data_IF_297037078738
#
_entry.id   IF_297037078738
#
_cell.length_a   1.000
_cell.length_b   1.000
_cell.length_c   1.000
_cell.angle_alpha   90.00
_cell.angle_beta   90.00
_cell.angle_gamma   90.00
#
_symmetry.space_group_name_H-M   'P 1'
#
loop_
_entity.id
_entity.type
_entity.pdbx_description
1 polymer ?
#
# COMPACT_ATOMS: atom_id res chain seq x y z
N UNK A 1 11.64 19.70 7.29
CA UNK A 1 12.53 18.46 6.30
C UNK A 1 11.06 17.61 6.18
N UNK A 2 9.79 17.65 6.96
CA UNK A 2 8.49 16.71 6.06
C UNK A 2 7.61 16.73 4.79
N UNK A 3 8.04 18.48 4.60
CA UNK A 3 7.52 19.10 3.66
C UNK A 3 7.90 18.18 1.99
N UNK A 4 8.87 17.08 2.49
CA UNK A 4 9.22 16.26 0.61
C UNK A 4 8.90 14.80 0.82
N UNK A 5 8.17 14.27 1.77
CA UNK A 5 7.32 12.94 1.61
C UNK A 5 6.35 12.98 0.15
N UNK A 6 6.43 13.94 -1.01
CA UNK A 6 6.28 13.58 -2.25
C UNK A 6 6.08 12.62 -2.55
N UNK A 7 5.44 11.56 -2.56
CA UNK A 7 5.02 10.27 -3.08
C UNK A 7 4.77 10.50 -4.68
N UNK A 8 6.05 10.74 -5.46
CA UNK A 8 5.54 10.57 -6.45
C UNK A 8 5.26 9.32 -6.70
N UNK A 9 3.96 8.98 -7.55
CA UNK A 9 3.46 8.22 -8.17
C UNK A 9 4.27 7.94 -9.58
N UNK A 10 4.55 6.71 -9.82
CA UNK A 10 5.62 6.26 -10.78
C UNK A 10 4.56 5.81 -11.64
N UNK A 11 2.96 5.86 -11.33
CA UNK A 11 2.11 5.51 -12.68
C UNK A 11 2.10 7.01 -14.16
N UNK A 12 1.83 7.76 -13.69
CA UNK A 12 2.14 9.26 -14.36
C UNK A 12 3.00 9.07 -15.64
N UNK A 13 4.59 8.36 -15.41
CA UNK A 13 5.24 8.60 -16.06
C UNK A 13 5.27 7.57 -17.16
N UNK A 14 4.65 6.37 -16.71
CA UNK A 14 4.71 4.81 -17.21
C UNK A 14 3.26 5.01 -18.23
N UNK A 15 2.47 5.85 -18.27
CA UNK A 15 1.14 6.21 -18.80
C UNK A 15 1.45 6.11 -20.49
N UNK A 16 2.98 6.87 -20.73
CA UNK A 16 3.04 7.01 -22.47
C UNK A 16 3.66 5.15 -22.70
N UNK A 17 4.64 4.71 -21.93
CA UNK A 17 4.60 3.17 -22.71
C UNK A 17 3.74 2.02 -22.43
N UNK A 18 2.75 2.31 -21.45
CA UNK A 18 1.65 1.44 -21.40
C UNK A 18 0.24 1.73 -21.93
N UNK A 19 0.38 2.66 -23.08
CA UNK A 19 -1.08 3.13 -23.43
C UNK A 19 -1.32 2.01 -24.71
N UNK A 20 -0.82 1.00 -24.67
CA UNK A 20 -0.92 -0.38 -25.86
C UNK A 20 -2.10 -1.32 -24.93
N UNK A 21 -2.86 -1.09 -23.62
CA UNK A 21 -3.13 -2.25 -22.83
C UNK A 21 -4.35 -2.12 -22.36
N UNK A 22 -4.93 -0.60 -22.26
CA UNK A 22 -6.26 -0.50 -22.28
C UNK A 22 -6.76 1.01 -22.71
N UNK A 23 -7.04 1.08 -24.42
CA UNK A 23 -8.14 2.39 -24.72
C UNK A 23 -9.15 2.40 -23.87
N UNK A 24 -9.41 3.51 -23.08
CA UNK A 24 -10.56 3.87 -22.36
C UNK A 24 -10.98 4.66 -23.33
N UNK A 25 -11.85 4.32 -24.02
CA UNK A 25 -13.18 5.11 -24.63
C UNK A 25 -13.77 6.04 -23.99
N UNK A 26 -13.35 7.55 -24.56
CA UNK A 26 -14.63 8.29 -23.73
C UNK A 26 -15.94 8.17 -25.21
N UNK A 27 -17.09 8.62 -24.09
CA UNK A 27 -18.09 9.19 -24.94
C UNK A 27 -19.28 8.33 -25.29
N UNK A 28 -20.58 8.54 -25.23
CA UNK A 28 -21.73 7.87 -25.15
C UNK A 28 -21.90 7.67 -26.94
N UNK A 29 -21.34 7.00 -27.56
CA UNK A 29 -20.97 6.18 -28.59
C UNK A 29 -21.28 5.03 -28.48
N UNK A 30 -22.83 4.19 -29.17
CA UNK A 30 -22.82 2.66 -29.25
C UNK A 30 -21.85 2.16 -28.91
N UNK A 31 -21.91 1.21 -27.84
CA UNK A 31 -20.75 0.42 -27.88
C UNK A 31 -19.98 -0.50 -29.18
N UNK A 32 -19.10 -0.80 -29.32
CA UNK A 32 -18.80 -1.69 -30.83
C UNK A 32 -18.96 -2.80 -30.74
N UNK A 33 -19.38 -3.70 -31.98
CA UNK A 33 -19.69 -5.28 -31.41
C UNK A 33 -18.37 -5.92 -31.13
N UNK A 34 -17.14 -5.20 -31.48
CA UNK A 34 -15.77 -5.86 -31.09
C UNK A 34 -16.13 -5.74 -29.35
N UNK A 35 -16.17 -4.63 -28.69
CA UNK A 35 -16.30 -4.57 -27.62
C UNK A 35 -17.68 -5.29 -26.57
N UNK A 36 -18.26 -5.67 -27.43
CA UNK A 36 -19.60 -6.33 -26.54
C UNK A 36 -18.66 -8.18 -26.62
N UNK A 37 -18.04 -8.13 -27.32
CA UNK A 37 -17.63 -9.67 -27.14
C UNK A 37 -16.16 -9.79 -26.36
N UNK A 38 -15.44 -8.73 -26.03
CA UNK A 38 -14.26 -8.41 -25.03
C UNK A 38 -14.97 -8.75 -24.09
N UNK A 39 -13.93 -9.29 -23.40
CA UNK A 39 -14.32 -9.75 -21.45
C UNK A 39 -13.73 -8.46 -20.95
N UNK A 40 -14.06 -7.93 -20.22
CA UNK A 40 -13.57 -6.82 -19.08
C UNK A 40 -13.53 -7.52 -17.92
N UNK A 41 -13.12 -6.38 -17.20
CA UNK A 41 -13.53 -6.36 -15.40
C UNK A 41 -12.31 -7.31 -14.69
N UNK A 42 -11.73 -7.83 -15.17
CA UNK A 42 -10.49 -8.82 -14.72
C UNK A 42 -9.03 -8.01 -14.24
N UNK A 43 -9.34 -7.03 -13.58
CA UNK A 43 -8.54 -5.73 -13.22
C UNK A 43 -7.58 -6.71 -11.83
N UNK A 44 -6.55 -6.27 -11.54
CA UNK A 44 -5.83 -7.11 -10.19
C UNK A 44 -6.43 -6.64 -8.84
N UNK A 45 -6.39 -7.70 -8.61
CA UNK A 45 -6.72 -7.84 -6.80
C UNK A 45 -5.44 -7.39 -5.98
N UNK A 46 -5.13 -6.30 -4.85
CA UNK A 46 -4.10 -6.48 -4.13
C UNK A 46 -4.40 -7.33 -3.01
N UNK A 47 -3.88 -8.74 -2.87
CA UNK A 47 -4.26 -9.21 -1.75
C UNK A 47 -3.89 -8.73 -0.03
N UNK A 48 -2.78 -7.32 -0.09
CA UNK A 48 -2.73 -6.70 1.05
C UNK A 48 -4.04 -6.24 1.38
N UNK A 49 -5.15 -6.39 0.91
CA UNK A 49 -6.44 -6.12 1.30
C UNK A 49 -6.91 -6.98 2.12
N UNK A 50 -6.42 -8.14 2.59
CA UNK A 50 -7.04 -9.24 3.09
C UNK A 50 -6.41 -8.99 4.64
N UNK A 51 -5.11 -8.35 4.72
CA UNK A 51 -4.24 -8.15 6.16
C UNK A 51 -5.54 -7.61 6.73
N UNK A 52 -5.93 -8.03 8.04
CA UNK A 52 -6.79 -7.42 8.46
C UNK A 52 -6.26 -6.73 9.66
N UNK A 53 -4.74 -6.90 10.06
CA UNK A 53 -4.56 -6.36 11.55
C UNK A 53 -4.15 -4.98 11.15
N UNK A 54 -4.41 -4.03 11.86
CA UNK A 54 -3.81 -2.78 11.87
C UNK A 54 -2.38 -2.68 12.43
N UNK A 55 -1.57 -1.80 11.98
CA UNK A 55 -0.30 -1.41 12.17
C UNK A 55 -0.35 -0.69 13.56
N UNK A 56 0.42 -1.54 14.35
CA UNK A 56 0.55 -0.48 16.17
C UNK A 56 1.00 1.11 15.82
N UNK A 57 0.22 1.60 16.09
CA UNK A 57 1.04 2.86 15.72
C UNK A 57 1.16 3.31 17.44
N UNK A 58 2.52 3.47 17.53
CA UNK A 58 3.52 3.97 18.50
C UNK A 58 3.05 5.52 19.22
N UNK A 59 2.56 5.51 20.55
CA UNK A 59 2.35 6.71 21.14
C UNK A 59 3.51 7.15 22.14
N UNK A 60 3.56 8.79 21.93
CA UNK A 60 2.23 9.61 21.25
C UNK A 60 2.54 9.75 19.73
N UNK A 61 1.29 9.83 19.02
CA UNK A 61 1.27 9.91 17.66
C UNK A 61 1.91 11.11 17.38
N UNK A 62 2.51 11.20 16.04
CA UNK A 62 3.23 12.42 15.45
C UNK A 62 3.06 12.41 13.89
N UNK A 63 3.29 13.69 13.37
CA UNK A 63 3.14 13.82 11.80
C UNK A 63 3.73 12.46 11.20
N UNK A 64 4.56 12.10 11.26
CA UNK A 64 5.28 10.70 10.30
C UNK A 64 4.64 9.77 11.00
N UNK A 65 4.10 9.43 12.08
CA UNK A 65 3.03 7.98 12.49
C UNK A 65 1.79 8.28 11.68
N UNK A 66 1.48 9.09 11.85
CA UNK A 66 0.19 9.44 10.80
C UNK A 66 0.31 9.48 9.63
N UNK A 67 1.20 10.14 8.80
CA UNK A 67 1.19 10.22 7.16
C UNK A 67 1.26 8.41 6.80
N UNK A 68 2.11 8.29 7.78
CA UNK A 68 2.42 6.24 7.32
C UNK A 68 1.69 5.70 7.62
N UNK A 69 0.81 5.54 8.59
CA UNK A 69 -0.60 4.97 8.61
C UNK A 69 -1.40 5.10 7.39
N UNK A 70 -1.42 6.29 7.54
CA UNK A 70 -2.50 6.82 6.03
C UNK A 70 -2.52 6.15 4.87
N UNK A 71 -0.94 6.29 4.72
CA UNK A 71 0.07 5.55 3.20
C UNK A 71 -0.26 3.64 3.17
N UNK A 72 0.31 3.08 4.65
CA UNK A 72 -0.11 2.01 4.92
C UNK A 72 -1.45 0.98 4.81
N UNK A 73 -2.67 2.17 4.53
CA UNK A 73 -3.96 1.77 4.67
C UNK A 73 -4.13 2.11 2.79
N UNK A 74 -3.54 2.29 1.75
CA UNK A 74 -3.97 2.29 0.68
C UNK A 74 -4.09 1.26 -0.46
N UNK A 75 -3.97 0.15 0.22
CA UNK A 75 -4.32 -0.76 -1.00
C UNK A 75 -6.22 -1.07 -0.39
N UNK A 76 -6.43 -1.08 1.22
CA UNK A 76 -7.81 -1.07 0.97
C UNK A 76 -8.31 0.32 0.96
N UNK A 77 -7.71 1.32 1.00
CA UNK A 77 -8.71 2.80 0.41
C UNK A 77 -8.56 2.88 -0.97
N UNK A 78 -7.78 2.16 -1.81
CA UNK A 78 -7.85 1.94 -3.42
C UNK A 78 -9.20 0.83 -3.42
N UNK A 79 -9.41 -0.13 -2.50
CA UNK A 79 -10.01 -1.43 -2.86
C UNK A 79 -11.74 -0.25 -2.78
N UNK A 80 -11.75 0.30 -1.80
CA UNK A 80 -13.43 0.82 -1.39
C UNK A 80 -13.49 1.51 -3.14
N UNK A 81 -12.67 2.22 -3.52
CA UNK A 81 -12.93 2.83 -5.20
C UNK A 81 -12.84 1.67 -5.80
N UNK A 82 -13.16 0.48 -6.13
CA UNK A 82 -13.08 -0.58 -7.17
C UNK A 82 -14.48 -0.73 -7.73
N UNK A 83 -15.16 -0.62 -6.78
CA UNK A 83 -16.98 -0.80 -7.32
C UNK A 83 -17.53 0.81 -7.70
N UNK A 84 -18.13 1.37 -8.95
CA UNK A 84 -17.85 2.41 -9.50
C UNK A 84 -19.49 2.79 -8.87
N UNK A 85 -20.08 2.66 -7.66
CA UNK A 85 -20.79 2.84 -6.79
C UNK A 85 -20.45 4.12 -5.78
N UNK A 86 -19.13 3.93 -5.58
CA UNK A 86 -18.10 4.70 -4.69
C UNK A 86 -17.35 6.15 -5.47
N UNK A 87 -17.86 5.73 -6.88
CA UNK A 87 -17.03 7.37 -7.41
C UNK A 87 -18.22 7.82 -8.55
N UNK A 88 -18.18 9.02 -8.97
CA UNK A 88 -19.10 9.36 -9.97
C UNK A 88 -18.33 8.97 -10.80
N UNK A 89 -18.97 9.89 -12.43
CA UNK A 89 -18.87 9.14 -13.10
C UNK A 89 -17.36 9.72 -14.28
N UNK A 90 -16.63 10.59 -13.92
CA UNK A 90 -15.65 11.19 -14.04
C UNK A 90 -14.57 9.90 -14.21
N UNK A 91 -13.44 10.15 -15.23
CA UNK A 91 -12.12 9.50 -15.58
C UNK A 91 -11.18 9.69 -13.89
N UNK A 92 -11.07 10.40 -13.62
CA UNK A 92 -10.23 10.58 -12.03
C UNK A 92 -11.36 10.67 -11.00
N UNK A 93 -10.46 9.99 -9.90
CA UNK A 93 -11.44 9.98 -8.53
C UNK A 93 -9.86 10.56 -7.53
N UNK A 94 -10.18 11.96 -6.95
CA UNK A 94 -9.36 12.38 -6.13
C UNK A 94 -9.57 12.53 -4.45
N UNK A 95 -9.43 11.47 -3.70
CA UNK A 95 -9.58 11.62 -2.48
C UNK A 95 -8.42 11.52 -1.46
N UNK A 96 -9.10 12.59 -0.21
CA UNK A 96 -8.32 13.38 0.65
C UNK A 96 -8.38 12.91 1.89
N UNK A 97 -7.88 12.46 3.16
CA UNK A 97 -7.75 11.71 3.99
C UNK A 97 -6.95 12.59 5.05
N UNK A 98 -7.87 13.81 5.70
CA UNK A 98 -7.37 14.58 6.56
C UNK A 98 -7.27 13.70 7.79
N UNK A 99 -6.12 13.91 8.80
CA UNK A 99 -6.43 12.81 10.38
C UNK A 99 -5.98 14.75 11.35
N UNK A 100 -6.69 14.56 12.15
CA UNK A 100 -6.12 15.72 13.28
C UNK A 100 -6.50 14.94 14.64
N UNK A 101 -5.16 14.83 15.64
CA UNK A 101 -5.29 14.49 16.99
C UNK A 101 -4.96 15.78 17.98
N UNK A 102 -5.27 15.78 18.64
CA UNK A 102 -5.60 16.63 19.75
C UNK A 102 -5.87 15.91 21.38
N UNK A 103 -5.79 16.63 22.01
CA UNK A 103 -5.76 16.22 24.00
C UNK A 103 -7.64 15.75 24.06
N UNK A 104 -8.37 15.67 23.40
CA UNK A 104 -9.83 15.62 23.55
C UNK A 104 -10.13 14.13 22.81
N UNK A 105 -9.31 14.02 21.47
CA UNK A 105 -9.10 12.62 20.61
C UNK A 105 -8.48 13.10 19.60
N UNK A 106 -9.23 12.11 18.34
CA UNK A 106 -8.48 12.16 17.55
C UNK A 106 -10.21 12.11 16.05
N UNK A 107 -9.86 12.85 14.85
CA UNK A 107 -11.06 12.68 14.17
C UNK A 107 -10.30 12.70 12.64
N UNK A 108 -10.74 11.29 11.53
CA UNK A 108 -10.62 11.66 9.94
C UNK A 108 -11.03 12.55 9.21
N UNK A 109 -11.51 13.60 8.72
CA UNK A 109 -12.16 13.94 7.78
C UNK A 109 -11.49 13.37 6.05
N UNK A 110 -12.59 12.70 5.32
CA UNK A 110 -12.63 12.62 4.06
C UNK A 110 -13.25 13.69 3.17
N UNK A 111 -12.51 13.94 2.21
CA UNK A 111 -12.96 15.06 0.88
C UNK A 111 -12.33 14.59 0.04
N UNK A 112 -12.65 15.30 -0.82
CA UNK A 112 -12.01 15.10 -2.32
C UNK A 112 -13.21 15.61 -3.66
N UNK A 113 -12.78 14.40 -4.63
CA UNK A 113 -13.40 15.28 -6.29
C UNK A 113 -14.32 13.70 -6.61
N UNK A 114 -15.32 13.36 -7.26
CA UNK A 114 -15.81 12.33 -7.63
C UNK A 114 -16.14 11.33 -6.74
N UNK A 115 -16.17 12.01 -5.89
CA UNK A 115 -16.41 11.06 -4.44
C UNK A 115 -17.99 10.56 -4.43
N UNK A 116 -18.51 9.59 -4.47
CA UNK A 116 -19.89 9.07 -3.69
C UNK A 116 -20.25 9.80 -1.95
N UNK A 117 -21.55 9.04 -1.43
CA UNK A 117 -21.30 9.13 -0.19
C UNK A 117 -20.85 7.83 0.15
N UNK A 118 -21.33 6.72 -0.70
CA UNK A 118 -20.66 5.39 -0.68
C UNK A 118 -19.50 5.09 -0.26
N UNK A 119 -18.42 5.81 -1.36
CA UNK A 119 -17.25 5.81 -1.17
C UNK A 119 -16.49 6.71 0.14
N UNK A 120 -17.15 7.35 0.10
CA UNK A 120 -16.83 8.58 1.70
C UNK A 120 -16.82 7.30 2.90
N UNK A 121 -18.10 6.42 2.92
CA UNK A 121 -18.44 5.59 3.83
C UNK A 121 -17.77 4.40 4.17
N UNK A 122 -17.05 3.86 3.18
CA UNK A 122 -15.92 2.83 3.21
C UNK A 122 -14.68 3.45 3.43
N UNK A 123 -13.86 4.77 2.70
CA UNK A 123 -13.17 4.87 2.87
C UNK A 123 -12.91 5.27 5.03
N UNK A 124 -14.08 5.81 5.30
CA UNK A 124 -14.01 6.53 7.02
C UNK A 124 -14.21 5.29 7.41
N UNK A 125 -14.99 4.13 7.52
CA UNK A 125 -15.04 2.94 8.33
C UNK A 125 -13.86 2.62 8.02
N UNK A 126 -12.97 2.38 7.27
CA UNK A 126 -11.49 1.60 7.12
C UNK A 126 -10.96 2.34 7.42
N UNK A 127 -10.79 3.84 7.51
CA UNK A 127 -9.15 5.08 8.13
C UNK A 127 -9.48 4.84 9.57
N UNK A 128 -11.10 4.66 10.56
CA UNK A 128 -11.45 4.82 11.85
C UNK A 128 -10.89 3.56 12.15
N UNK A 129 -10.52 2.26 11.24
CA UNK A 129 -10.48 0.94 12.03
C UNK A 129 -8.63 0.67 11.97
N UNK A 130 -8.23 1.25 11.48
CA UNK A 130 -6.96 0.99 10.63
C UNK A 130 -5.95 1.98 11.70
N UNK A 131 -6.16 3.06 11.94
CA UNK A 131 -5.66 4.56 12.25
C UNK A 131 -6.49 4.84 13.52
N UNK A 132 -6.10 3.69 14.35
CA UNK A 132 -7.10 3.85 15.90
C UNK A 132 -5.74 5.39 16.32
N UNK A 133 -7.28 6.29 16.40
CA UNK A 133 -6.54 7.70 17.02
C UNK A 133 -6.44 7.57 18.68
N UNK A 134 -5.50 7.90 19.23
CA UNK A 134 -5.51 8.05 21.02
C UNK A 134 -5.37 9.70 21.16
N UNK A 135 -6.16 9.57 22.13
CA UNK A 135 -5.75 11.62 22.92
C UNK A 135 -4.61 11.62 22.82
N UNK A 136 -3.73 12.82 22.64
CA UNK A 136 -2.52 13.46 23.23
C UNK A 136 -2.69 13.61 24.33
N UNK A 137 -1.34 13.67 25.52
CA UNK A 137 -1.33 14.43 26.51
C UNK A 137 -1.55 15.77 26.69
N UNK A 138 -2.37 16.28 28.00
CA UNK A 138 -2.87 17.69 28.01
C UNK A 138 -2.09 18.79 27.67
N UNK A 139 -2.14 19.64 26.86
CA UNK A 139 -1.54 20.77 26.73
C UNK A 139 -0.39 20.58 25.79
N UNK A 140 -0.56 19.24 25.01
CA UNK A 140 0.20 19.08 23.94
C UNK A 140 0.02 19.71 22.77
N UNK A 141 0.74 20.30 21.81
CA UNK A 141 -0.10 20.80 20.38
C UNK A 141 -0.94 19.90 19.59
N UNK A 142 -1.94 20.34 18.77
CA UNK A 142 -2.79 19.65 18.06
C UNK A 142 -1.70 19.27 16.71
N UNK A 143 -1.59 17.65 16.09
CA UNK A 143 -0.84 17.28 15.32
C UNK A 143 -1.92 16.76 13.74
N UNK A 144 -1.93 17.20 12.58
CA UNK A 144 -2.19 17.09 11.88
C UNK A 144 -1.54 16.65 10.38
N UNK A 145 -1.86 15.30 9.74
CA UNK A 145 -1.70 15.21 8.73
C UNK A 145 -2.78 14.69 7.48
N UNK A 146 -2.02 14.96 6.54
CA UNK A 146 -3.35 14.45 5.54
C UNK A 146 -2.53 13.72 4.04
N UNK A 147 -3.24 12.66 3.55
CA UNK A 147 -2.76 11.58 2.57
C UNK A 147 -3.76 12.54 1.20
N UNK A 148 -3.35 12.16 -0.31
CA UNK A 148 -3.98 12.28 -1.28
C UNK A 148 -4.10 10.63 -1.72
N UNK A 149 -5.26 10.20 -2.23
CA UNK A 149 -5.70 9.01 -3.06
C UNK A 149 -5.88 9.30 -4.26
N UNK A 150 -5.33 9.00 -5.26
CA UNK A 150 -5.51 8.86 -6.80
C UNK A 150 -6.13 7.62 -7.63
N UNK A 151 -7.31 7.82 -8.05
CA UNK A 151 -8.09 6.70 -8.95
C UNK A 151 -8.47 6.77 -9.88
N UNK A 152 -7.52 6.28 -11.06
CA UNK A 152 -7.98 6.83 -12.68
C UNK A 152 -8.10 5.64 -13.24
N UNK A 153 -9.23 5.81 -14.06
CA UNK A 153 -9.64 5.11 -15.06
C UNK A 153 -8.68 4.75 -15.94
N UNK A 154 -8.27 3.45 -16.41
CA UNK A 154 -7.77 2.64 -16.96
C UNK A 154 -6.23 2.38 -15.98
N UNK A 155 -6.15 3.00 -15.06
CA UNK A 155 -4.75 2.79 -14.86
C UNK A 155 -5.05 2.22 -13.12
N UNK A 156 -5.90 2.14 -12.16
CA UNK A 156 -6.67 1.82 -11.51
C UNK A 156 -8.00 0.88 -11.65
N UNK A 157 -7.57 -0.20 -10.59
CA UNK A 157 -8.30 -1.12 -10.42
C UNK A 157 -10.11 -0.82 -10.45
N UNK A 158 -10.74 -1.22 -11.19
CA UNK A 158 -12.33 -0.71 -11.11
C UNK A 158 -13.38 -1.56 -11.93
N UNK A 159 -14.27 -2.02 -11.74
CA UNK A 159 -15.20 -2.71 -12.30
C UNK A 159 -16.01 -1.56 -13.40
N UNK A 160 -17.00 -2.19 -14.36
CA UNK A 160 -17.90 -1.47 -15.07
C UNK A 160 -18.92 -2.47 -16.00
N UNK A 161 -20.14 -2.70 -14.94
CA UNK A 161 -21.35 -3.37 -15.31
C UNK A 161 -22.46 -3.30 -16.35
N UNK A 162 -23.13 -3.98 -16.89
CA UNK A 162 -23.94 -3.94 -18.50
C UNK A 162 -23.21 -3.88 -19.93
N UNK A 163 -22.05 -4.55 -19.92
CA UNK A 163 -21.00 -4.39 -21.18
C UNK A 163 -21.77 -5.56 -21.84
N UNK A 164 -21.55 -6.77 -21.26
CA UNK A 164 -22.39 -8.29 -21.53
C UNK A 164 -21.83 -9.03 -20.45
N UNK A 165 -22.61 -9.91 -20.15
CA UNK A 165 -22.82 -10.99 -18.95
C UNK A 165 -21.49 -11.76 -18.59
N UNK A 166 -20.55 -11.67 -19.73
CA UNK A 166 -19.36 -12.65 -18.82
C UNK A 166 -18.58 -11.72 -18.44
N UNK A 167 -18.24 -9.86 -18.63
CA UNK A 167 -17.64 -9.22 -18.04
C UNK A 167 -18.80 -8.58 -16.65
N UNK A 168 -19.90 -8.86 -16.97
CA UNK A 168 -20.54 -8.74 -15.55
C UNK A 168 -20.25 -9.34 -14.20
N UNK A 169 -20.03 -10.48 -14.97
CA UNK A 169 -19.62 -11.84 -14.24
C UNK A 169 -18.13 -12.03 -13.04
N UNK A 170 -17.45 -11.60 -14.73
CA UNK A 170 -15.88 -11.04 -13.94
C UNK A 170 -16.25 -10.04 -13.06
N UNK A 171 -16.71 -9.10 -13.40
CA UNK A 171 -16.70 -7.84 -12.27
C UNK A 171 -16.91 -7.63 -10.72
N UNK A 172 -18.32 -9.05 -10.93
CA UNK A 172 -19.18 -9.57 -9.40
C UNK A 172 -17.96 -10.75 -8.95
N UNK A 173 -17.27 -11.15 -9.71
CA UNK A 173 -15.90 -11.90 -9.16
C UNK A 173 -14.91 -11.28 -8.49
N UNK A 174 -14.91 -10.20 -9.41
CA UNK A 174 -13.72 -8.88 -8.76
C UNK A 174 -13.74 -8.26 -7.75
N UNK A 175 -15.46 -7.92 -7.54
CA UNK A 175 -15.79 -7.43 -6.46
C UNK A 175 -15.77 -8.37 -5.05
N UNK A 176 -15.86 -9.04 -4.74
CA UNK A 176 -15.83 -10.80 -4.22
C UNK A 176 -14.74 -10.57 -3.77
N UNK A 177 -13.75 -10.70 -4.24
CA UNK A 177 -12.43 -11.27 -3.83
C UNK A 177 -12.15 -10.55 -2.25
N UNK A 178 -12.21 -9.38 -1.85
CA UNK A 178 -11.98 -8.69 -0.62
C UNK A 178 -12.82 -10.00 0.40
N UNK A 179 -14.08 -10.63 -0.10
CA UNK A 179 -14.28 -11.92 1.19
C UNK A 179 -13.91 -13.11 0.74
N UNK A 180 -12.89 -13.03 -0.05
CA UNK A 180 -12.14 -14.84 -0.25
C UNK A 180 -10.91 -14.50 0.29
N UNK A 181 -10.58 -13.69 1.37
CA UNK A 181 -9.08 -13.43 1.93
C UNK A 181 -8.81 -15.17 2.74
N UNK A 182 -9.75 -15.88 3.42
CA UNK A 182 -9.34 -17.04 3.58
C UNK A 182 -8.76 -17.86 2.32
N UNK A 183 -9.01 -17.50 1.19
CA UNK A 183 -8.19 -17.97 -0.14
C UNK A 183 -6.04 -17.38 -0.36
N UNK A 184 -6.30 -16.17 0.54
CA UNK A 184 -4.72 -15.44 0.00
C UNK A 184 -3.84 -15.84 1.71
N UNK A 185 -4.12 -16.53 2.37
CA UNK A 185 -3.63 -16.55 3.64
C UNK A 185 -2.24 -17.24 3.95
N UNK A 186 -1.59 -17.77 2.67
CA UNK A 186 -0.20 -18.43 2.28
C UNK A 186 0.48 -17.32 1.53
N UNK A 187 0.03 -16.04 1.72
CA UNK A 187 0.43 -14.85 0.51
C UNK A 187 0.81 -13.73 1.42
N UNK A 188 1.24 -13.87 2.66
CA UNK A 188 1.20 -12.47 3.55
C UNK A 188 2.29 -11.33 3.16
N UNK A 189 3.79 -12.00 2.89
CA UNK A 189 4.78 -11.67 2.48
C UNK A 189 5.11 -11.96 0.51
N UNK A 190 4.40 -12.51 -0.19
CA UNK A 190 4.66 -13.22 -1.56
C UNK A 190 3.33 -12.29 -2.47
N UNK A 191 3.91 -11.80 -3.56
CA UNK A 191 2.86 -12.24 -4.68
C UNK A 191 2.55 -13.53 -5.05
N UNK A 192 0.94 -13.83 -5.35
CA UNK A 192 0.25 -14.71 -5.77
C UNK A 192 0.70 -15.16 -7.33
N UNK A 193 0.63 -16.16 -7.72
CA UNK A 193 0.89 -16.16 -9.10
C UNK A 193 -0.59 -16.01 -10.14
N UNK A 194 -0.03 -15.48 -11.14
CA UNK A 194 -1.12 -15.45 -12.16
C UNK A 194 -1.71 -16.80 -12.21
N UNK A 195 -3.42 -16.78 -12.33
CA UNK A 195 -4.49 -17.70 -12.77
C UNK A 195 -4.82 -17.69 -13.45
N UNK A 196 -5.44 -19.07 -14.47
CA UNK A 196 -6.35 -18.69 -15.33
C UNK A 196 -7.00 -19.87 -15.29
N UNK A 197 -8.55 -19.22 -15.25
CA UNK A 197 -9.98 -19.85 -15.03
C UNK A 197 -10.14 -19.83 -16.45
N UNK A 198 -10.98 -20.99 -16.88
CA UNK A 198 -11.80 -21.22 -17.87
C UNK A 198 -13.37 -21.84 -17.51
N UNK A 199 -14.02 -20.94 -17.72
CA UNK A 199 -15.59 -20.23 -17.45
C UNK A 199 -16.92 -20.97 -17.90
N UNK A 200 -17.44 -21.67 -17.63
CA UNK A 200 -18.82 -21.70 -18.20
C UNK A 200 -20.27 -21.59 -17.57
N UNK A 201 -20.70 -20.76 -18.27
CA UNK A 201 -22.23 -19.91 -17.37
C UNK A 201 -23.49 -20.71 -18.56
N UNK A 202 -24.04 -20.95 -18.16
CA UNK A 202 -25.23 -21.82 -18.67
C UNK A 202 -26.89 -20.60 -17.99
N UNK A 203 -27.80 -20.55 -18.90
CA UNK A 203 -29.70 -19.87 -18.49
C UNK A 203 -30.08 -20.72 -17.61
N UNK A 204 -29.62 -21.52 -17.63
CA UNK A 204 -30.91 -22.11 -16.47
C UNK A 204 -30.17 -22.43 -15.23
N UNK A 205 -28.86 -22.01 -15.21
CA UNK A 205 -28.06 -22.08 -13.28
C UNK A 205 -27.81 -20.74 -13.07
N UNK A 206 -28.02 -21.10 -11.37
CA UNK A 206 -28.46 -19.73 -10.66
C UNK A 206 -26.61 -18.98 -10.78
N UNK A 207 -25.89 -20.08 -11.19
CA UNK A 207 -24.18 -19.66 -10.55
C UNK A 207 -23.39 -20.28 -12.02
N UNK A 208 -22.25 -20.09 -12.01
CA UNK A 208 -21.59 -21.06 -12.61
C UNK A 208 -21.85 -22.38 -13.10
N UNK A 209 -22.18 -22.88 -14.25
CA UNK A 209 -21.93 -24.30 -14.68
C UNK A 209 -20.98 -25.79 -14.74
N UNK A 210 -19.53 -24.58 -14.98
CA UNK A 210 -18.34 -25.53 -14.78
C UNK A 210 -17.55 -24.29 -14.47
N UNK A 211 -15.98 -24.50 -13.96
CA UNK A 211 -15.04 -23.77 -13.36
C UNK A 211 -13.98 -24.85 -13.71
N UNK A 212 -13.35 -24.84 -14.92
CA UNK A 212 -11.86 -25.07 -14.45
C UNK A 212 -10.32 -24.29 -14.43
N UNK A 213 -9.50 -24.48 -14.04
CA UNK A 213 -8.11 -23.64 -13.79
C UNK A 213 -7.18 -24.54 -14.46
N UNK A 214 -5.99 -23.72 -15.43
CA UNK A 214 -5.16 -24.13 -15.66
C UNK A 214 -4.10 -24.71 -14.63
N UNK A 215 -3.29 -25.82 -14.94
CA UNK A 215 -1.91 -26.08 -13.78
C UNK A 215 -1.39 -24.86 -13.53
N UNK A 216 -1.16 -24.67 -12.12
CA UNK A 216 -0.15 -23.43 -11.66
C UNK A 216 1.33 -23.91 -12.07
N UNK A 217 1.49 -25.50 -11.82
CA UNK A 217 3.06 -26.05 -11.03
C UNK A 217 3.51 -25.58 -10.21
N UNK A 218 2.71 -25.22 -8.83
CA UNK A 218 3.35 -24.83 -7.57
C UNK A 218 2.31 -25.45 -6.49
N UNK A 219 2.96 -26.16 -5.90
CA UNK A 219 1.69 -26.40 -4.95
C UNK A 219 0.52 -25.75 -4.30
N UNK A 220 1.35 -24.41 -3.84
CA UNK A 220 0.80 -23.16 -3.17
C UNK A 220 -0.16 -22.59 -4.34
N UNK A 221 -0.20 -22.43 -5.83
CA UNK A 221 -0.75 -22.15 -6.90
C UNK A 221 -1.85 -22.86 -6.69
N UNK A 222 -1.90 -24.38 -7.17
CA UNK A 222 -2.49 -25.17 -7.13
C UNK A 222 -4.42 -25.13 -6.47
N UNK A 223 -2.97 -25.07 -4.82
CA UNK A 223 -4.36 -24.97 -3.72
C UNK A 223 -4.91 -23.14 -3.49
N UNK A 224 -4.43 -22.42 -4.24
CA UNK A 224 -5.18 -20.91 -4.35
C UNK A 224 -6.20 -21.54 -5.41
N UNK A 225 -5.92 -21.88 -6.54
CA UNK A 225 -6.63 -22.03 -7.40
C UNK A 225 -7.50 -22.95 -7.58
N UNK A 226 -8.14 -24.25 -6.11
CA UNK A 226 -9.28 -24.62 -5.59
C UNK A 226 -9.85 -23.87 -4.49
N UNK A 227 -8.88 -23.55 -4.00
CA UNK A 227 -10.08 -21.97 -3.24
C UNK A 227 -10.78 -21.25 -4.20
N UNK A 228 -10.23 -20.39 -4.99
CA UNK A 228 -10.91 -19.85 -6.00
C UNK A 228 -12.01 -20.30 -6.78
N UNK A 229 -11.62 -21.37 -7.28
CA UNK A 229 -12.77 -22.19 -7.82
C UNK A 229 -14.06 -22.24 -6.95
N UNK A 230 -13.53 -23.02 -5.83
CA UNK A 230 -14.87 -23.27 -4.87
C UNK A 230 -15.95 -21.94 -4.60
N UNK A 231 -15.00 -20.45 -4.43
CA UNK A 231 -15.68 -19.27 -4.52
C UNK A 231 -16.13 -18.75 -5.69
N UNK A 232 -15.75 -19.22 -6.63
CA UNK A 232 -16.18 -18.42 -8.05
C UNK A 232 -17.56 -19.56 -8.41
N UNK A 233 -17.69 -20.89 -8.00
CA UNK A 233 -18.80 -21.60 -8.52
C UNK A 233 -19.75 -20.98 -7.59
N UNK A 234 -19.89 -20.12 -6.55
CA UNK A 234 -20.83 -19.72 -5.96
C UNK A 234 -21.00 -17.77 -5.88
N UNK A 235 -20.79 -17.08 -6.78
CA UNK A 235 -21.06 -16.24 -8.01
C UNK A 235 -22.32 -16.37 -8.58
N UNK A 236 -23.35 -15.74 -8.21
CA UNK A 236 -24.46 -15.51 -8.99
C UNK A 236 -24.20 -14.86 -10.16
N UNK A 237 -25.31 -15.65 -11.30
CA UNK A 237 -25.02 -15.79 -12.92
C UNK A 237 -26.25 -15.05 -13.42
N UNK A 238 -26.36 -14.03 -13.88
CA UNK A 238 -27.48 -13.87 -14.71
C UNK A 238 -27.20 -13.89 -16.49
N UNK A 239 -27.77 -14.63 -17.20
CA UNK A 239 -27.25 -14.96 -18.37
C UNK A 239 -28.74 -14.77 -19.21
N UNK A 240 -28.43 -14.13 -20.30
CA UNK A 240 -29.59 -13.72 -21.81
C UNK A 240 -29.62 -14.69 -22.27
N UNK A 241 -28.46 -15.13 -22.79
CA UNK A 241 -27.97 -15.91 -24.07
C UNK A 241 -27.83 -17.49 -23.52
N UNK A 242 -28.31 -18.43 -24.07
CA UNK A 242 -28.29 -19.87 -23.72
C UNK A 242 -26.60 -20.61 -22.78
N UNK A 243 -25.41 -20.41 -23.50
CA UNK A 243 -24.25 -20.96 -22.83
C UNK A 243 -23.18 -19.28 -23.16
N UNK A 244 -22.03 -19.71 -22.40
CA UNK A 244 -21.58 -18.37 -22.78
C UNK A 244 -20.06 -19.05 -21.65
N UNK A 245 -19.01 -19.06 -22.83
CA UNK A 245 -17.52 -19.83 -22.17
C UNK A 245 -16.40 -18.64 -22.51
N UNK A 246 -15.85 -18.14 -21.71
CA UNK A 246 -14.61 -17.65 -21.63
C UNK A 246 -13.28 -17.54 -21.03
N UNK A 247 -12.49 -17.42 -20.71
CA UNK A 247 -11.47 -17.37 -19.87
C UNK A 247 -11.29 -16.08 -18.90
N UNK A 248 -11.04 -16.59 -17.76
CA UNK A 248 -11.22 -15.52 -16.76
C UNK A 248 -9.64 -15.30 -16.05
N UNK A 249 -8.95 -14.58 -15.79
CA UNK A 249 -7.77 -14.74 -15.39
C UNK A 249 -7.54 -13.50 -14.07
N UNK A 250 -6.73 -14.10 -13.24
CA UNK A 250 -6.42 -13.58 -11.84
C UNK A 250 -4.89 -12.98 -11.91
N UNK A 251 -5.06 -11.31 -12.19
CA UNK A 251 -3.99 -10.92 -11.89
C UNK A 251 -3.69 -10.29 -10.15
N UNK A 252 -3.01 -11.13 -9.24
CA UNK A 252 -2.69 -10.68 -7.92
C UNK A 252 -1.59 -9.63 -7.47
N UNK A 253 -1.92 -8.99 -6.89
CA UNK A 253 -0.71 -7.84 -6.35
C UNK A 253 -0.45 -8.01 -4.91
N UNK A 254 0.95 -7.98 -4.19
CA UNK A 254 0.20 -7.86 -3.18
C UNK A 254 1.53 -6.72 -2.28
N UNK A 255 1.19 -5.65 -1.90
CA UNK A 255 1.71 -4.38 -1.35
C UNK A 255 3.09 -4.39 -0.39
N UNK A 256 2.77 -5.78 0.18
CA UNK A 256 3.53 -6.22 1.29
C UNK A 256 4.83 -7.51 0.64
N UNK A 257 4.65 -7.82 -0.21
CA UNK A 257 5.82 -8.37 -1.02
C UNK A 257 7.07 -7.63 -1.10
N UNK A 258 7.93 -8.99 -0.91
CA UNK A 258 9.77 -8.87 -1.11
C UNK A 258 9.96 -8.61 -2.76
N UNK A 259 9.18 -9.21 -3.58
CA UNK A 259 9.60 -9.27 -5.00
C UNK A 259 7.84 -9.28 -5.55
N UNK A 260 8.05 -9.08 -6.94
CA UNK A 260 6.71 -9.51 -7.78
C UNK A 260 6.79 -10.84 -8.32
N UNK A 261 5.54 -10.89 -8.87
CA UNK A 261 5.38 -12.67 -9.25
C UNK A 261 6.32 -12.81 -10.08
N UNK A 262 6.82 -14.09 -10.56
CA UNK A 262 7.46 -14.16 -11.71
C UNK A 262 7.17 -14.62 -13.35
N UNK A 263 5.60 -14.82 -12.88
CA UNK A 263 5.03 -14.72 -14.00
C UNK A 263 4.54 -13.69 -14.50
N UNK A 264 4.34 -12.67 -14.03
CA UNK A 264 4.15 -11.30 -14.30
C UNK A 264 4.30 -10.83 -15.37
N UNK A 265 3.90 -9.71 -16.21
CA UNK A 265 4.68 -9.51 -17.42
C UNK A 265 5.68 -8.10 -16.84
N UNK A 266 6.56 -7.32 -17.65
CA UNK A 266 7.24 -6.65 -17.12
C UNK A 266 6.28 -5.16 -17.06
N UNK A 267 5.13 -4.97 -17.70
CA UNK A 267 4.32 -4.03 -17.30
C UNK A 267 3.96 -3.80 -16.07
N UNK A 268 3.01 -5.43 -15.49
CA UNK A 268 2.25 -5.45 -14.35
C UNK A 268 3.56 -6.17 -12.82
N UNK A 269 4.66 -6.52 -13.40
CA UNK A 269 5.73 -6.19 -12.50
C UNK A 269 5.96 -4.70 -11.93
N UNK A 270 6.15 -3.62 -12.58
CA UNK A 270 6.76 -2.17 -12.41
C UNK A 270 5.68 -1.77 -11.49
N UNK A 271 3.91 -2.56 -11.74
CA UNK A 271 2.87 -2.09 -10.94
C UNK A 271 2.99 -2.33 -9.57
N UNK A 272 2.90 -3.52 -9.67
CA UNK A 272 3.57 -4.17 -8.41
C UNK A 272 4.74 -3.98 -7.58
N UNK A 273 6.03 -3.32 -7.78
CA UNK A 273 6.96 -2.66 -7.84
C UNK A 273 6.60 -1.26 -6.90
N UNK A 274 5.98 -0.45 -7.60
CA UNK A 274 5.14 0.90 -7.24
C UNK A 274 4.22 0.80 -6.05
N UNK A 275 3.43 -0.37 -5.99
CA UNK A 275 2.60 -1.14 -4.81
C UNK A 275 3.49 -1.49 -3.55
N UNK A 276 4.42 -1.76 -3.83
CA UNK A 276 5.26 -2.14 -2.68
C UNK A 276 6.31 -1.48 -2.20
N UNK A 277 6.59 -0.39 -3.42
CA UNK A 277 7.57 1.19 -2.91
C UNK A 277 6.51 2.21 -1.67
N UNK A 278 5.04 2.29 -2.35
CA UNK A 278 3.84 2.87 -1.53
C UNK A 278 3.88 2.16 0.13
N UNK A 279 4.10 0.89 0.41
CA UNK A 279 3.91 0.45 1.43
C UNK A 279 5.36 0.62 2.32
N UNK A 280 6.50 0.70 1.63
CA UNK A 280 8.04 0.88 2.42
C UNK A 280 8.08 2.43 2.95
N UNK A 281 7.52 3.24 1.94
CA UNK A 281 7.43 4.70 2.00
C UNK A 281 6.78 4.73 3.49
N UNK A 282 5.60 3.82 3.64
CA UNK A 282 4.51 3.99 4.98
C UNK A 282 5.56 3.99 6.00
N UNK A 283 6.37 2.66 5.80
CA UNK A 283 6.98 1.73 6.89
C UNK A 283 8.22 3.03 7.60
N UNK A 284 9.06 3.75 6.32
CA UNK A 284 9.87 4.71 6.80
C UNK A 284 9.32 5.86 7.50
N UNK A 285 8.13 6.31 7.03
CA UNK A 285 7.71 7.18 7.72
C UNK A 285 7.40 6.73 9.23
N UNK A 286 6.74 5.98 9.38
CA UNK A 286 6.35 5.38 10.74
C UNK A 286 7.65 5.09 11.61
N UNK A 287 8.87 4.43 10.20
CA UNK A 287 10.40 4.59 11.45
C UNK A 287 11.04 5.59 11.90
N UNK A 288 10.26 6.76 11.34
CA UNK A 288 11.06 8.14 11.38
C UNK A 288 10.39 9.19 12.77
N UNK A 289 8.94 8.54 12.74
CA UNK A 289 8.32 9.33 13.48
C UNK A 289 8.39 8.52 14.99
N UNK A 290 8.60 7.18 14.62
CA UNK A 290 9.35 6.77 16.45
C UNK A 290 10.37 7.12 16.71
N UNK A 291 11.17 7.58 15.66
CA UNK A 291 12.83 7.90 16.33
C UNK A 291 12.41 9.48 17.05
N UNK A 292 11.43 10.28 16.06
CA UNK A 292 11.57 11.20 16.70
C UNK A 292 10.80 11.38 18.11
N UNK A 293 9.92 10.45 18.59
CA UNK A 293 9.71 10.40 19.89
C UNK A 293 10.65 9.99 20.70
N UNK A 294 11.37 8.64 20.35
CA UNK A 294 12.84 8.10 21.02
C UNK A 294 13.83 9.64 21.34
N UNK A 295 13.74 10.50 19.94
CA UNK A 295 14.49 11.47 20.72
C UNK A 295 14.09 13.05 21.26
N UNK A 296 12.69 13.23 21.60
CA UNK A 296 12.05 13.78 22.53
C UNK A 296 11.75 13.37 24.12
N UNK A 297 11.95 11.63 24.25
CA UNK A 297 12.21 11.20 25.33
C UNK A 297 14.23 11.00 25.60
N UNK A 298 14.35 11.05 24.70
CA UNK A 298 16.16 11.42 25.14
C UNK A 298 16.00 12.41 25.79
N UNK A 299 15.45 13.50 24.92
CA UNK A 299 16.47 14.80 25.19
C UNK A 299 15.62 15.53 26.25
N UNK A 300 14.68 15.14 26.89
CA UNK A 300 14.00 15.41 27.74
C UNK A 300 14.42 14.62 29.37
N UNK A 301 15.30 13.59 29.39
CA UNK A 301 15.70 13.04 30.56
C UNK A 301 17.15 13.70 30.83
N UNK A 302 17.70 13.79 29.70
CA UNK A 302 19.33 14.66 29.39
C UNK A 302 19.03 15.97 29.66
N UNK A 303 18.29 16.80 29.62
CA UNK A 303 17.48 18.46 30.01
C UNK A 303 17.12 18.27 31.29
N UNK A 304 17.05 17.03 32.22
CA UNK A 304 16.76 16.81 33.75
C UNK A 304 17.82 16.28 34.35
N UNK A 305 18.49 15.66 33.98
CA UNK A 305 20.22 15.33 34.30
C UNK A 305 20.77 16.22 34.51
N UNK A 306 20.91 16.95 33.38
CA UNK A 306 21.63 18.67 33.26
C UNK A 306 21.44 19.39 34.13
N UNK A 307 20.25 19.50 34.29
CA UNK A 307 19.60 20.65 35.46
C UNK A 307 19.63 19.44 37.12
N UNK A 308 19.86 18.43 37.38
CA UNK A 308 19.46 18.11 38.78
C UNK A 308 20.39 17.61 39.10
N UNK A 309 21.87 17.01 38.00
CA UNK A 309 22.79 16.06 38.01
C UNK A 309 22.70 14.86 38.91
N UNK A 310 21.45 14.59 39.15
CA UNK A 310 21.04 13.28 40.10
C UNK A 310 21.37 11.77 38.75
N UNK A 311 22.86 11.55 39.72
CA UNK A 311 23.06 10.30 39.26
C UNK A 311 22.23 8.61 39.39
N UNK A 312 21.17 9.24 39.68
CA UNK A 312 20.16 8.04 39.91
C UNK A 312 19.37 7.95 38.27
N UNK A 313 19.50 9.44 37.67
CA UNK A 313 19.01 8.95 36.41
C UNK A 313 19.74 8.34 35.29
N UNK A 314 21.36 7.99 35.57
CA UNK A 314 21.92 7.45 34.72
C UNK A 314 21.71 6.06 33.90
N UNK A 315 20.64 5.65 34.85
CA UNK A 315 20.25 3.78 34.05
C UNK A 315 19.11 4.13 33.19
N UNK A 316 18.26 5.50 33.61
CA UNK A 316 16.75 5.43 32.52
C UNK A 316 17.79 7.06 31.43
N UNK A 317 18.86 6.92 31.41
CA UNK A 317 19.40 8.03 30.41
C UNK A 317 19.89 7.15 29.44
N UNK A 318 20.73 6.07 30.01
CA UNK A 318 21.27 4.84 29.17
C UNK A 318 20.05 4.19 28.24
N UNK A 319 19.10 3.83 29.15
CA UNK A 319 17.77 3.45 28.54
C UNK A 319 17.08 4.00 27.68
N UNK A 320 16.97 5.37 27.74
CA UNK A 320 16.23 5.79 26.50
C UNK A 320 16.90 6.27 25.31
N UNK A 321 18.82 6.10 25.65
CA UNK A 321 19.58 6.76 24.51
C UNK A 321 19.89 5.27 23.96
N UNK A 322 19.66 3.86 24.30
CA UNK A 322 19.46 3.03 23.60
C UNK A 322 18.19 2.50 22.60
N UNK A 323 16.74 3.24 23.29
CA UNK A 323 15.81 2.91 22.28
C UNK A 323 15.68 4.17 21.36
N UNK A 324 16.75 5.13 21.22
CA UNK A 324 17.00 6.29 20.15
C UNK A 324 17.87 5.93 19.50
N UNK A 325 18.85 4.80 19.96
CA UNK A 325 19.54 4.53 18.62
C UNK A 325 19.43 3.09 17.93
N UNK A 326 18.29 2.18 18.99
CA UNK A 326 17.12 1.25 17.93
C UNK A 326 16.46 1.77 16.84
N UNK A 327 15.67 2.98 17.93
CA UNK A 327 14.44 3.48 16.63
C UNK A 327 15.26 3.90 15.29
N UNK A 328 16.59 4.45 15.81
CA UNK A 328 17.30 5.23 14.07
C UNK A 328 17.49 4.27 13.55
N UNK A 329 18.41 2.88 13.75
CA UNK A 329 18.85 1.69 12.99
C UNK A 329 17.58 1.66 12.49
N UNK A 330 16.08 1.09 13.03
CA UNK A 330 14.67 0.86 12.41
C UNK A 330 14.70 1.69 11.20
N UNK A 331 14.79 3.31 11.37
CA UNK A 331 14.67 4.02 10.17
C UNK A 331 16.07 3.86 9.33
N UNK A 332 16.78 3.43 8.99
CA UNK A 332 17.92 3.39 8.44
C UNK A 332 17.31 2.06 7.38
N UNK A 333 17.44 0.82 8.16
CA UNK A 333 16.95 -0.26 7.84
C UNK A 333 15.53 0.07 6.83
N UNK A 334 14.20 0.95 7.37
CA UNK A 334 13.05 1.39 6.59
C UNK A 334 13.72 1.72 5.20
N UNK A 335 14.70 2.88 5.29
CA UNK A 335 14.89 3.32 4.03
C UNK A 335 15.79 2.67 3.33
N UNK A 336 16.55 1.24 3.66
CA UNK A 336 17.71 0.62 3.40
C UNK A 336 16.60 -0.36 2.14
N UNK A 337 15.38 -0.73 2.62
CA UNK A 337 14.18 -1.92 2.12
C UNK A 337 13.53 -0.73 0.77
N UNK A 338 13.04 0.32 1.61
CA UNK A 338 12.65 1.29 0.05
C UNK A 338 13.74 1.49 -1.26
N UNK A 339 14.76 1.83 -0.55
CA UNK A 339 15.96 1.59 -2.08
C UNK A 339 16.13 0.17 -2.92
N UNK A 340 15.82 -0.81 -1.95
CA UNK A 340 15.83 -2.01 -2.69
C UNK A 340 14.78 -2.16 -3.72
N UNK A 341 13.78 -1.59 -3.34
CA UNK A 341 12.69 -1.51 -4.38
C UNK A 341 12.84 -0.76 -5.55
N UNK A 342 13.17 0.33 -4.79
CA UNK A 342 13.71 1.29 -6.09
C UNK A 342 14.41 0.98 -7.34
N UNK A 343 15.93 0.55 -6.48
CA UNK A 343 16.32 -0.12 -7.33
C UNK A 343 16.23 -1.77 -8.40
N UNK A 344 15.52 -2.20 -8.10
CA UNK A 344 14.34 -3.41 -8.55
C UNK A 344 13.83 -2.58 -9.82
N UNK A 345 12.90 -1.46 -9.45
CA UNK A 345 12.27 -0.63 -10.25
C UNK A 345 13.61 -0.18 -11.60
N UNK A 346 14.07 0.88 -10.84
CA UNK A 346 15.01 0.92 -12.26
C UNK A 346 15.64 -0.22 -12.97
N UNK A 347 15.77 -1.37 -12.59
CA UNK A 347 16.76 -2.40 -13.06
C UNK A 347 15.32 -2.76 -14.34
N UNK A 348 14.12 -2.89 -13.62
CA UNK A 348 13.13 -3.57 -14.46
C UNK A 348 12.44 -2.18 -15.92
N UNK A 349 12.72 -0.79 -15.52
CA UNK A 349 12.86 0.21 -16.33
C UNK A 349 14.34 0.11 -17.49
N UNK A 350 15.10 -0.53 -17.19
CA UNK A 350 16.35 -0.65 -18.14
C UNK A 350 16.01 -1.69 -18.89
N UNK A 351 15.16 -2.78 -18.26
CA UNK A 351 14.89 -4.19 -19.31
C UNK A 351 14.12 -3.72 -20.08
N UNK A 352 12.85 -3.16 -19.78
CA UNK A 352 12.00 -2.34 -20.46
C UNK A 352 12.43 -1.32 -21.99
N UNK A 353 13.30 -0.37 -21.37
CA UNK A 353 14.51 -0.06 -22.13
C UNK A 353 14.81 0.08 -23.26
N UNK A 354 15.75 -1.78 -22.66
CA UNK A 354 16.74 -1.93 -23.96
C UNK A 354 15.48 -3.01 -24.93
N UNK A 355 14.41 -3.19 -24.85
CA UNK A 355 13.28 -3.64 -25.71
C UNK A 355 12.42 -2.30 -26.83
N UNK A 356 12.24 -1.61 -25.71
CA UNK A 356 11.50 -0.20 -26.73
C UNK A 356 12.39 0.64 -26.10
N UNK A 357 12.55 1.86 -26.68
CA UNK A 357 13.32 3.53 -26.24
C UNK A 357 12.33 4.34 -25.85
N UNK A 358 10.66 3.93 -25.99
CA UNK A 358 9.97 4.73 -25.47
C UNK A 358 10.00 4.53 -23.64
N UNK A 359 10.61 3.47 -23.14
CA UNK A 359 10.55 3.58 -21.77
C UNK A 359 11.87 4.49 -21.19
N UNK A 360 12.21 5.32 -21.73
CA UNK A 360 13.45 6.05 -21.35
C UNK A 360 13.40 7.46 -20.63
N UNK A 361 12.10 7.64 -20.46
CA UNK A 361 11.72 8.73 -19.49
C UNK A 361 11.47 8.09 -18.09
N UNK A 362 10.65 6.86 -18.18
CA UNK A 362 10.82 6.42 -16.73
C UNK A 362 12.05 5.53 -16.24
N UNK A 363 13.22 5.23 -17.27
CA UNK A 363 14.31 5.01 -16.29
C UNK A 363 14.82 6.84 -16.12
N UNK A 364 14.82 7.59 -16.31
CA UNK A 364 15.47 8.96 -15.93
C UNK A 364 14.05 9.31 -14.72
N UNK A 365 13.26 9.13 -14.34
CA UNK A 365 12.34 8.90 -13.14
C UNK A 365 12.55 8.52 -11.79
N UNK A 366 12.92 6.68 -12.48
CA UNK A 366 13.26 5.76 -11.78
C UNK A 366 14.83 6.00 -10.77
N UNK A 367 15.86 6.57 -12.30
CA UNK A 367 16.56 7.39 -11.46
C UNK A 367 16.92 8.47 -10.60
N UNK A 368 15.82 9.47 -10.55
CA UNK A 368 15.90 10.52 -10.00
C UNK A 368 15.22 10.04 -8.24
N UNK A 369 14.38 9.11 -8.76
CA UNK A 369 14.09 8.63 -7.45
C UNK A 369 14.51 7.85 -6.41
N UNK A 370 15.71 6.87 -6.95
CA UNK A 370 16.52 6.06 -6.06
C UNK A 370 17.72 7.17 -5.39
N UNK A 371 17.86 8.32 -6.39
CA UNK A 371 18.89 9.03 -5.66
C UNK A 371 18.64 9.87 -4.78
N UNK A 372 17.33 10.24 -4.73
CA UNK A 372 16.60 11.05 -3.34
C UNK A 372 16.60 9.97 -1.98
N UNK A 373 16.08 9.10 -2.37
CA UNK A 373 15.87 7.84 -1.50
C UNK A 373 17.67 7.22 -0.71
N UNK A 374 18.42 7.18 -1.63
CA UNK A 374 19.97 7.11 -1.24
C UNK A 374 20.65 8.83 -0.52
N UNK A 375 20.01 10.14 -0.95
CA UNK A 375 20.08 10.76 0.11
C UNK A 375 19.66 11.05 1.22
N UNK A 376 18.22 10.07 1.24
CA UNK A 376 17.69 10.33 2.53
C UNK A 376 18.22 8.82 3.43
N UNK A 377 18.68 8.09 2.76
CA UNK A 377 19.57 7.03 3.69
C UNK A 377 20.99 7.58 4.05
N UNK A 378 21.65 8.09 3.88
CA UNK A 378 22.92 8.73 4.09
C UNK A 378 22.53 9.60 5.16
N UNK A 379 21.52 10.12 5.50
CA UNK A 379 21.22 11.20 6.03
C UNK A 379 20.74 10.23 7.51
N UNK A 380 19.66 9.17 7.15
CA UNK A 380 19.71 8.55 8.35
C UNK A 380 20.69 7.77 8.86
N UNK A 381 21.17 7.26 8.25
CA UNK A 381 22.79 6.88 8.70
C UNK A 381 24.19 7.71 9.28
N UNK A 382 23.51 9.29 9.14
CA UNK A 382 24.40 10.38 9.83
C UNK A 382 23.71 10.41 11.18
N UNK A 383 22.71 9.95 11.15
CA UNK A 383 21.79 10.69 12.54
C UNK A 383 22.45 9.31 13.02
N UNK A 384 21.86 8.36 13.04
CA UNK A 384 22.25 7.00 13.81
C UNK A 384 23.60 7.60 14.60
N UNK A 385 24.65 7.93 13.24
CA UNK A 385 26.06 8.05 13.78
C UNK A 385 26.24 9.11 15.23
N UNK A 386 25.51 9.88 14.82
CA UNK A 386 25.35 11.07 15.85
C UNK A 386 24.29 10.24 17.21
N UNK A 387 23.51 10.07 16.80
CA UNK A 387 22.76 9.49 18.31
C UNK A 387 23.65 8.62 18.82
N UNK A 388 24.40 7.44 18.06
CA UNK A 388 25.23 6.81 18.88
C UNK A 388 26.23 7.34 20.09
N UNK A 389 26.78 8.78 18.87
CA UNK A 389 28.37 9.08 19.34
C UNK A 389 27.16 10.08 20.90
N UNK A 390 25.77 10.22 20.80
CA UNK A 390 25.12 11.00 22.41
C UNK A 390 25.10 10.46 23.40
N UNK A 391 25.00 8.92 23.28
CA UNK A 391 25.28 8.15 24.32
C UNK A 391 26.01 8.11 25.46
N UNK A 392 25.72 7.73 26.32
CA UNK A 392 26.73 7.63 27.46
C UNK A 392 27.48 6.64 27.11
N UNK A 393 28.97 6.93 27.49
CA UNK A 393 29.62 5.96 27.69
C UNK A 393 29.27 5.44 28.51
N UNK A 394 29.63 3.32 28.49
CA UNK A 394 29.79 2.72 29.68
C UNK A 394 31.13 3.04 30.56
N UNK A 395 30.55 3.61 31.40
CA UNK A 395 31.84 4.21 32.01
C UNK A 395 31.57 3.29 33.68
N UNK A 396 32.69 2.18 33.87
CA UNK A 396 32.92 1.06 34.44
C UNK A 396 33.27 1.85 35.89
N UNK A 397 33.56 2.79 36.02
CA UNK A 397 33.58 3.89 37.96
C UNK A 397 32.59 4.04 38.67
N UNK A 398 32.63 2.81 39.45
CA UNK A 398 31.96 3.13 40.70
C UNK A 398 31.39 4.46 41.48
N UNK A 399 30.29 4.42 42.07
CA UNK A 399 29.40 5.56 42.72
C UNK A 399 30.59 5.84 43.76
N UNK A 400 30.27 7.00 43.40
CA UNK A 400 31.89 8.16 44.52
C UNK A 400 31.44 7.43 46.11
N UNK A 401 31.98 6.79 46.56
CA UNK A 401 31.94 6.40 48.03
C UNK A 401 31.51 7.30 48.46
N UNK A 402 30.67 7.11 49.18
CA UNK A 402 29.81 8.60 50.69
C UNK A 402 31.09 8.67 51.57
N UNK A 403 31.59 9.79 51.68
CA UNK A 403 32.35 10.69 52.57
C UNK A 403 31.65 10.37 53.64
N UNK A 404 31.92 9.43 54.86
CA UNK A 404 31.19 9.76 56.32
C UNK A 404 31.65 10.77 57.27
#
# INVERSE_FOLDING_TARGET
MMSRLAITSLLAAAAAGCAGQQQAQTGGAPISKEERLRITNQSPFDVAVCKTQAPALSQPANQGILVGALLASRPQVMECLVDPKSRGTAETTRLVVKTTVNEQGGSHVISGENLTPEGIACVQKLVDTRVPLTPLAKGAAPVESESTFVHEAGNSPSVRFGLNPGSDFSGNVRLAQAQWCDCYAGYETKAPPTLRANVDLKKASATAADITFDSVGTPEGDQLAACLKGKMMAVPVKLEVDELKFPYRFVHFNSHATEPAADLTPELRLLQLDLVRNQRSADAAIAFGNRANAAEAYDAIVAKYQKTKDWKLIDELKSKCRTLVDSAQAWVNSIESQRQVDQSTVDLARELKAKDAAWGDLEAKTQEIIAVTQQDLDTAKQRLAADQGACPKETTEAAPKKKK
#
